data_IF_479102117895
#
_entry.id   IF_479102117895
#
_cell.length_a   1.000
_cell.length_b   1.000
_cell.length_c   1.000
_cell.angle_alpha   90.00
_cell.angle_beta   90.00
_cell.angle_gamma   90.00
#
_symmetry.space_group_name_H-M   'P 1'
#
loop_
_entity.id
_entity.type
_entity.pdbx_description
1 polymer ?
#
# COMPACT_ATOMS: atom_id res chain seq x y z
N UNK A 1 6.35 16.16 1.66
CA UNK A 1 7.87 16.53 2.24
C UNK A 1 8.85 16.64 1.48
N UNK A 2 10.09 17.34 1.40
CA UNK A 2 11.18 17.28 0.27
C UNK A 2 11.91 15.86 0.62
N UNK A 3 12.95 15.62 -0.05
CA UNK A 3 13.85 14.66 -0.12
C UNK A 3 14.86 14.62 1.36
N UNK A 4 15.14 15.75 1.63
CA UNK A 4 15.98 16.30 3.11
C UNK A 4 15.07 15.29 4.40
N UNK A 5 14.05 15.94 4.21
CA UNK A 5 13.12 15.18 4.79
C UNK A 5 12.59 14.05 5.68
N UNK A 6 12.49 13.19 3.99
CA UNK A 6 11.97 12.02 3.87
C UNK A 6 13.32 11.06 4.13
N UNK A 7 15.43 11.72 3.99
CA UNK A 7 16.26 11.08 3.98
C UNK A 7 16.27 10.72 6.01
N UNK A 8 16.21 11.96 6.71
CA UNK A 8 16.20 12.14 8.29
C UNK A 8 14.90 11.36 8.50
N UNK A 9 13.90 11.46 8.14
CA UNK A 9 13.13 10.46 8.34
C UNK A 9 13.27 8.97 8.64
N UNK A 10 14.14 8.72 7.73
CA UNK A 10 14.06 7.27 7.14
C UNK A 10 15.66 6.70 8.18
N UNK A 11 16.65 7.96 7.88
CA UNK A 11 18.03 7.73 9.56
C UNK A 11 17.33 7.33 10.90
N UNK A 12 16.56 8.36 10.97
CA UNK A 12 16.61 8.78 12.47
C UNK A 12 15.17 8.34 13.24
N UNK A 13 14.09 7.81 12.01
CA UNK A 13 12.94 7.75 12.37
C UNK A 13 12.88 6.44 13.28
N UNK A 14 12.53 6.24 14.74
CA UNK A 14 12.01 5.01 15.60
C UNK A 14 11.06 4.08 15.09
N UNK A 15 10.71 3.45 13.55
CA UNK A 15 9.77 2.73 13.36
C UNK A 15 10.37 1.89 12.21
N UNK A 16 9.19 1.33 11.54
CA UNK A 16 9.59 0.53 10.71
C UNK A 16 8.58 0.88 9.32
N UNK A 17 8.85 0.23 8.42
CA UNK A 17 8.58 0.04 7.33
C UNK A 17 7.25 -0.77 6.44
N UNK A 18 6.27 -0.14 5.95
CA UNK A 18 5.21 -1.04 5.54
C UNK A 18 5.28 -1.74 4.13
N UNK A 19 5.72 -3.29 4.14
CA UNK A 19 5.80 -3.69 3.21
C UNK A 19 4.22 -3.92 1.98
N UNK A 20 4.17 -2.95 0.69
CA UNK A 20 2.58 -3.37 0.17
C UNK A 20 3.07 -3.61 -1.17
N UNK A 21 4.62 -4.22 -1.70
CA UNK A 21 4.96 -4.43 -2.99
C UNK A 21 4.56 -5.81 -3.48
N UNK A 22 3.48 -6.30 -2.76
CA UNK A 22 2.84 -7.79 -3.67
C UNK A 22 2.95 -7.76 -4.76
N UNK A 23 3.02 -8.30 -6.08
CA UNK A 23 3.30 -8.31 -6.94
C UNK A 23 2.31 -9.35 -7.66
N UNK A 24 1.57 -9.16 -8.95
CA UNK A 24 0.31 -9.85 -9.41
C UNK A 24 0.48 -11.39 -9.07
N UNK A 25 1.26 -12.43 -9.12
CA UNK A 25 1.59 -13.55 -9.07
C UNK A 25 1.31 -13.94 -7.33
N UNK A 26 1.24 -13.13 -6.95
CA UNK A 26 1.29 -12.94 -4.78
C UNK A 26 -0.09 -12.22 -4.17
N UNK A 27 -0.39 -12.01 -5.74
CA UNK A 27 -2.03 -11.16 -4.81
C UNK A 27 -3.02 -11.92 -4.67
N UNK A 28 -3.25 -13.59 -5.43
CA UNK A 28 -4.81 -14.19 -4.78
C UNK A 28 -4.23 -14.53 -3.16
N UNK A 29 -3.15 -14.75 -3.46
CA UNK A 29 -2.37 -15.61 -1.43
C UNK A 29 -2.54 -14.55 -0.68
N UNK A 30 -2.74 -13.09 -1.47
CA UNK A 30 -2.70 -11.56 0.04
C UNK A 30 -4.24 -11.51 0.60
N UNK A 31 -5.34 -11.29 -0.82
CA UNK A 31 -6.76 -11.22 -0.70
C UNK A 31 -6.87 -12.43 0.53
N UNK A 32 -6.62 -13.44 -0.16
CA UNK A 32 -7.13 -14.93 0.53
C UNK A 32 -6.61 -14.83 1.94
N UNK A 33 -5.57 -13.82 2.38
CA UNK A 33 -4.84 -14.09 3.83
C UNK A 33 -6.05 -12.91 4.73
N UNK A 34 -6.46 -11.73 3.45
CA UNK A 34 -7.43 -10.83 4.07
C UNK A 34 -8.73 -11.01 4.16
N UNK A 35 -8.69 -12.35 4.00
CA UNK A 35 -10.62 -12.93 3.82
C UNK A 35 -11.44 -12.65 2.59
N UNK A 36 -10.78 -12.47 1.56
CA UNK A 36 -11.05 -12.44 0.04
C UNK A 36 -10.93 -13.49 -0.60
N UNK A 37 -12.27 -14.70 -0.95
CA UNK A 37 -12.07 -15.45 -1.45
C UNK A 37 -12.02 -15.83 -3.06
N UNK A 38 -11.20 -16.51 -3.25
CA UNK A 38 -10.88 -16.60 -4.72
C UNK A 38 -11.85 -16.73 -5.74
N UNK A 39 -12.84 -17.00 -5.52
CA UNK A 39 -14.38 -16.76 -6.42
C UNK A 39 -14.77 -15.18 -6.13
N UNK A 40 -14.17 -14.03 -5.43
CA UNK A 40 -14.77 -12.76 -5.55
C UNK A 40 -14.41 -12.00 -6.76
N UNK A 41 -13.41 -12.32 -8.14
CA UNK A 41 -12.91 -11.99 -9.27
C UNK A 41 -13.37 -13.02 -10.32
N UNK A 42 -13.97 -12.57 -11.19
CA UNK A 42 -13.43 -13.35 -12.74
C UNK A 42 -12.38 -12.80 -13.67
N UNK A 43 -11.76 -11.67 -13.07
CA UNK A 43 -10.56 -11.13 -13.97
C UNK A 43 -9.24 -10.80 -13.26
N UNK A 44 -8.46 -10.44 -13.75
CA UNK A 44 -7.26 -9.56 -13.51
C UNK A 44 -7.32 -8.17 -13.07
N UNK A 45 -8.02 -7.68 -13.87
CA UNK A 45 -8.11 -6.25 -13.32
C UNK A 45 -9.46 -6.22 -12.57
N UNK A 46 -10.38 -6.62 -11.93
CA UNK A 46 -10.83 -7.23 -10.90
C UNK A 46 -10.03 -7.39 -9.43
N UNK A 47 -9.03 -8.42 -9.71
CA UNK A 47 -8.53 -8.65 -8.98
C UNK A 47 -7.52 -7.67 -8.10
N UNK A 48 -6.97 -6.87 -9.29
CA UNK A 48 -6.07 -5.98 -9.13
C UNK A 48 -6.76 -5.01 -8.03
N UNK A 49 -8.29 -4.36 -8.66
CA UNK A 49 -8.98 -3.83 -7.98
C UNK A 49 -9.04 -3.84 -6.38
N UNK A 50 -9.23 -5.02 -6.09
CA UNK A 50 -9.66 -5.54 -4.79
C UNK A 50 -8.34 -5.29 -4.31
N UNK A 51 -7.16 -5.88 -4.39
CA UNK A 51 -5.97 -5.31 -3.90
C UNK A 51 -5.14 -4.14 -3.61
N UNK A 52 -6.40 -3.09 -4.72
CA UNK A 52 -5.74 -1.47 -4.29
C UNK A 52 -6.56 -0.86 -3.44
N UNK A 53 -7.68 -1.45 -3.38
CA UNK A 53 -8.95 -0.80 -2.44
C UNK A 53 -8.46 -1.15 -0.82
N UNK A 54 -7.83 -2.62 -0.69
CA UNK A 54 -7.35 -3.36 0.30
C UNK A 54 -5.78 -2.78 0.65
N UNK A 55 -5.40 -2.27 -0.23
CA UNK A 55 -3.61 -1.39 -0.19
C UNK A 55 -4.08 0.19 0.72
N UNK A 56 -5.22 0.95 -0.69
CA UNK A 56 -6.00 2.07 0.16
C UNK A 56 -6.52 2.59 1.49
N UNK A 57 -7.00 1.32 1.89
CA UNK A 57 -7.51 1.11 3.71
C UNK A 57 -6.58 1.14 4.42
N UNK A 58 -5.38 0.50 3.95
CA UNK A 58 -4.12 0.81 4.83
C UNK A 58 -3.29 1.96 5.23
N UNK A 59 -3.49 2.45 3.87
CA UNK A 59 -2.22 3.87 3.76
C UNK A 59 -3.69 4.73 4.51
N UNK A 60 -4.94 4.86 4.32
CA UNK A 60 -5.65 5.29 4.95
C UNK A 60 -5.88 5.44 5.99
N UNK A 61 -5.96 4.08 6.96
CA UNK A 61 -5.93 3.75 8.45
C UNK A 61 -5.07 4.59 9.43
N UNK A 62 -5.78 5.36 10.25
CA UNK A 62 -5.02 6.36 10.73
C UNK A 62 -4.10 5.85 11.52
N UNK A 63 -3.52 4.59 11.98
CA UNK A 63 -2.18 3.49 12.04
C UNK A 63 -1.01 4.40 11.44
N UNK A 64 -1.73 4.59 9.84
CA UNK A 64 -0.49 5.34 9.02
C UNK A 64 -0.04 6.88 9.26
N UNK A 65 -0.24 7.11 10.60
CA UNK A 65 0.25 8.51 11.13
C UNK A 65 1.46 8.83 10.66
N UNK A 66 2.47 8.11 10.40
CA UNK A 66 3.82 8.44 9.93
C UNK A 66 4.68 8.24 11.51
N UNK A 67 4.02 7.84 13.08
CA UNK A 67 4.61 7.56 14.02
C UNK A 67 5.83 6.50 14.05
N UNK A 68 4.90 5.32 13.50
CA UNK A 68 4.80 4.02 13.60
C UNK A 68 5.62 3.46 12.64
N UNK A 69 5.04 3.42 11.55
CA UNK A 69 5.00 3.60 10.75
C UNK A 69 5.90 4.41 9.57
N UNK A 70 7.06 4.68 8.89
CA UNK A 70 7.48 5.67 8.60
C UNK A 70 8.02 5.74 6.97
N UNK A 71 8.00 4.65 6.30
CA UNK A 71 7.71 4.61 5.32
C UNK A 71 7.24 3.62 4.62
N UNK A 72 6.88 3.50 3.53
CA UNK A 72 6.56 2.14 2.85
C UNK A 72 6.75 1.80 1.40
N UNK A 73 6.97 0.37 1.26
CA UNK A 73 7.23 -0.41 -0.47
C UNK A 73 5.95 -0.34 -1.25
N UNK A 74 6.04 0.28 -2.34
CA UNK A 74 4.58 0.03 -3.16
C UNK A 74 5.20 -0.74 -4.34
N UNK A 75 3.78 -2.17 -4.91
CA UNK A 75 4.57 -2.20 -6.28
C UNK A 75 3.58 -1.18 -7.33
N UNK A 76 4.52 -1.26 -8.11
CA UNK A 76 4.24 -0.46 -9.54
C UNK A 76 2.85 0.34 -9.96
N UNK A 77 2.15 -0.94 -10.03
CA UNK A 77 0.50 -0.42 -10.34
C UNK A 77 -0.50 0.19 -8.74
N UNK A 78 0.13 -0.06 -7.74
CA UNK A 78 -0.36 0.39 -6.40
C UNK A 78 0.26 2.24 -6.51
N UNK A 79 1.59 2.10 -6.25
CA UNK A 79 2.05 3.20 -7.28
C UNK A 79 1.91 4.48 -8.27
N UNK A 80 1.69 3.67 -9.28
CA UNK A 80 0.63 4.97 -10.40
C UNK A 80 -1.04 4.88 -9.77
N UNK A 81 -1.20 4.37 -8.66
CA UNK A 81 -2.58 4.49 -8.62
C UNK A 81 -3.24 5.76 -7.72
N UNK A 82 -4.70 5.55 -7.34
CA UNK A 82 -5.17 6.90 -6.47
C UNK A 82 -5.28 6.35 -5.32
N UNK A 83 -5.22 7.26 -4.60
CA UNK A 83 -6.03 7.09 -3.10
C UNK A 83 -6.62 8.28 -2.47
N UNK A 84 -7.84 8.19 -2.08
CA UNK A 84 -9.09 9.85 -2.05
C UNK A 84 -8.53 10.66 -2.56
N UNK A 85 -8.36 10.55 -4.24
CA UNK A 85 -7.97 11.21 -5.23
C UNK A 85 -6.61 11.60 -5.02
N UNK A 86 -5.99 11.10 -4.25
CA UNK A 86 -4.45 11.88 -4.78
C UNK A 86 -3.49 10.70 -5.13
N UNK A 87 -2.29 10.80 -6.15
CA UNK A 87 -1.44 10.03 -6.37
C UNK A 87 -1.44 8.68 -4.74
N UNK A 88 -0.78 7.85 -5.24
CA UNK A 88 -0.86 6.79 -3.86
C UNK A 88 0.49 7.75 -3.30
N UNK A 89 1.56 7.78 -3.59
CA UNK A 89 2.98 8.35 -3.28
C UNK A 89 2.39 9.27 -2.32
N UNK A 90 1.61 10.42 -2.54
CA UNK A 90 1.23 11.73 -2.25
C UNK A 90 0.27 11.32 -0.78
N UNK A 91 -0.99 10.29 -0.57
CA UNK A 91 -1.42 9.94 0.01
C UNK A 91 -0.60 9.39 1.39
N UNK A 92 0.39 9.18 1.14
CA UNK A 92 1.47 8.76 2.54
C UNK A 92 2.13 9.74 3.30
#
# INVERSE_FOLDING_TARGET
MNTAEMTAKIAEGNGFIAALDQSGGSTPKALAGYGVADDAWSTDEEMFGLIHAMRSRIITSPCFSGEKVIGAILFERTMDGHVEDKPTPHAL
#
